data_IF_179922892305
#
_entry.id   IF_179922892305
#
_cell.length_a   1.000
_cell.length_b   1.000
_cell.length_c   1.000
_cell.angle_alpha   90.00
_cell.angle_beta   90.00
_cell.angle_gamma   90.00
#
_symmetry.space_group_name_H-M   'P 1'
#
loop_
_entity.id
_entity.type
_entity.pdbx_description
1 polymer ?
#
# COMPACT_ATOMS: atom_id res chain seq x y z
N UNK A 1 -23.24 -0.73 3.48
CA UNK A 1 -22.58 -2.36 3.22
C UNK A 1 -21.05 -2.53 3.41
N UNK A 2 -20.75 -3.31 3.86
CA UNK A 2 -19.69 -3.41 3.96
C UNK A 2 -18.68 -3.72 3.05
N UNK A 3 -17.07 -3.40 3.23
CA UNK A 3 -16.08 -3.63 2.44
C UNK A 3 -16.14 -5.13 1.43
N UNK A 4 -16.52 -6.06 2.15
CA UNK A 4 -16.29 -7.26 1.27
C UNK A 4 -17.47 -7.50 0.50
N UNK A 5 -18.78 -7.43 0.71
CA UNK A 5 -20.21 -7.43 0.42
C UNK A 5 -19.83 -6.37 -0.89
N UNK A 6 -19.22 -5.07 -0.49
CA UNK A 6 -19.49 -4.07 -1.62
C UNK A 6 -18.57 -4.28 -2.96
N UNK A 7 -17.42 -4.92 -2.76
CA UNK A 7 -16.33 -5.63 -3.58
C UNK A 7 -16.61 -7.03 -4.48
N UNK A 8 -17.72 -7.85 -3.61
CA UNK A 8 -18.29 -9.15 -3.93
C UNK A 8 -19.40 -8.60 -4.84
N UNK A 9 -20.21 -7.65 -4.38
CA UNK A 9 -21.11 -7.18 -5.77
C UNK A 9 -20.71 -6.87 -7.00
N UNK A 10 -19.67 -5.79 -6.84
CA UNK A 10 -19.04 -4.88 -7.89
C UNK A 10 -18.51 -5.84 -9.17
N UNK A 11 -17.44 -7.06 -8.10
CA UNK A 11 -17.06 -8.06 -9.19
C UNK A 11 -18.51 -8.80 -9.91
N UNK A 12 -19.65 -9.19 -9.06
CA UNK A 12 -20.39 -9.50 -10.22
C UNK A 12 -21.22 -9.03 -11.04
N UNK A 13 -20.96 -7.72 -11.88
CA UNK A 13 -21.65 -6.49 -11.89
C UNK A 13 -23.24 -6.36 -11.32
N UNK A 14 -22.92 -6.29 -10.34
CA UNK A 14 -24.30 -5.91 -9.23
C UNK A 14 -23.85 -4.68 -8.79
N UNK A 15 -25.09 -3.95 -8.56
CA UNK A 15 -24.86 -2.36 -8.16
C UNK A 15 -24.52 -2.41 -6.66
N UNK A 16 -23.22 -1.38 -5.97
CA UNK A 16 -22.89 -1.18 -4.92
C UNK A 16 -23.61 0.15 -4.12
N UNK A 17 -23.48 0.23 -2.80
CA UNK A 17 -23.47 1.46 -2.46
C UNK A 17 -22.75 2.68 -2.63
N UNK A 18 -21.13 2.22 -3.38
CA UNK A 18 -20.54 3.03 -3.87
C UNK A 18 -19.51 2.11 -4.61
N UNK A 19 -18.74 3.04 -5.90
CA UNK A 19 -17.80 2.28 -6.30
C UNK A 19 -16.25 1.71 -5.10
N UNK A 20 -16.31 0.64 -5.60
CA UNK A 20 -14.93 -0.31 -3.92
C UNK A 20 -13.40 0.90 -4.54
N UNK A 21 -12.88 0.82 -3.21
CA UNK A 21 -12.00 1.95 -3.99
C UNK A 21 -10.49 0.60 -2.98
N UNK A 22 -9.43 0.35 -4.05
CA UNK A 22 -8.46 -0.18 -3.94
C UNK A 22 -7.31 1.13 -3.74
N UNK A 23 -6.46 0.75 -2.88
CA UNK A 23 -5.40 1.50 -2.79
C UNK A 23 -4.38 0.00 -1.93
N UNK A 24 -3.18 0.04 -2.80
CA UNK A 24 -2.17 -1.01 -2.54
C UNK A 24 -2.72 -2.45 -2.15
N UNK A 25 -3.76 -2.91 -2.94
CA UNK A 25 -4.11 -4.35 -2.60
C UNK A 25 -3.27 -5.34 -3.10
N UNK A 26 -2.69 -5.20 -4.29
CA UNK A 26 -1.85 -6.25 -4.71
C UNK A 26 -0.01 -5.36 -5.03
N UNK A 27 0.11 -6.27 -4.84
CA UNK A 27 2.00 -6.01 -5.24
C UNK A 27 2.34 -4.75 -5.80
N UNK A 28 1.64 -4.50 -6.53
CA UNK A 28 1.52 -3.60 -8.10
C UNK A 28 0.44 -2.73 -7.73
N UNK A 29 -0.41 -2.52 -7.16
CA UNK A 29 -1.52 -2.00 -7.03
C UNK A 29 -0.86 -0.26 -6.27
N UNK A 30 -0.12 0.29 -6.60
CA UNK A 30 0.73 1.00 -5.61
C UNK A 30 0.37 2.49 -5.50
N UNK A 31 0.38 3.28 -4.47
CA UNK A 31 0.32 4.60 -4.43
C UNK A 31 2.09 4.93 -4.66
N UNK A 32 2.78 5.68 -5.42
CA UNK A 32 3.98 6.49 -5.55
C UNK A 32 4.33 7.12 -4.11
N UNK A 33 5.68 6.84 -3.49
CA UNK A 33 5.82 7.46 -2.30
C UNK A 33 6.04 8.97 -1.72
N UNK A 34 6.52 9.49 -3.15
CA UNK A 34 6.02 11.12 -3.15
C UNK A 34 4.82 11.57 -3.62
N UNK A 35 4.09 10.68 -3.86
CA UNK A 35 2.23 11.36 -3.69
C UNK A 35 1.76 10.91 -2.63
N UNK A 36 2.02 9.75 -1.97
CA UNK A 36 1.52 9.24 -0.47
C UNK A 36 2.18 10.34 0.41
N UNK A 37 3.37 10.78 0.66
CA UNK A 37 3.68 11.75 1.39
C UNK A 37 3.07 13.11 1.31
N UNK A 38 2.62 13.11 0.06
CA UNK A 38 1.93 14.88 -0.34
C UNK A 38 0.43 14.69 0.45
N UNK A 39 0.06 13.47 0.06
CA UNK A 39 -1.49 13.10 0.67
C UNK A 39 -1.51 13.01 2.18
N UNK A 40 -0.22 12.43 2.79
CA UNK A 40 -0.63 12.28 4.26
C UNK A 40 -0.10 13.62 4.78
N UNK A 41 0.49 14.73 3.90
CA UNK A 41 0.30 16.20 4.60
C UNK A 41 -0.65 17.15 4.54
N UNK A 42 -1.29 16.88 2.93
CA UNK A 42 -2.45 17.03 3.14
C UNK A 42 -3.65 16.99 3.93
N UNK A 43 -3.83 15.98 4.65
CA UNK A 43 -4.95 15.59 5.72
C UNK A 43 -4.14 15.59 6.95
N UNK A 44 -3.15 16.18 7.18
CA UNK A 44 -2.06 16.84 8.45
C UNK A 44 -2.00 14.96 9.10
N UNK A 45 -1.50 13.98 8.04
CA UNK A 45 -1.77 12.61 9.22
C UNK A 45 -0.73 12.35 9.05
N UNK A 46 -0.18 12.03 10.34
CA UNK A 46 1.05 11.60 10.72
C UNK A 46 1.01 10.04 10.55
N UNK A 47 1.85 9.13 9.75
CA UNK A 47 2.06 8.13 9.99
C UNK A 47 3.24 7.66 8.90
N UNK A 48 3.97 6.13 9.28
CA UNK A 48 4.97 5.39 8.34
C UNK A 48 4.68 5.25 7.47
N UNK A 49 5.45 5.07 6.36
CA UNK A 49 5.13 4.99 4.94
C UNK A 49 6.42 3.46 5.16
N UNK A 50 5.10 2.61 4.78
CA UNK A 50 6.58 1.26 4.53
C UNK A 50 6.56 1.18 2.82
N UNK A 51 7.72 0.30 2.52
CA UNK A 51 7.64 0.79 0.93
C UNK A 51 7.89 -0.55 0.37
N UNK A 52 7.07 -1.35 -0.37
CA UNK A 52 6.87 -2.21 -0.71
C UNK A 52 8.00 -2.84 -1.76
N UNK A 53 8.10 -1.73 -2.58
CA UNK A 53 8.97 -1.94 -4.28
C UNK A 53 9.25 -0.73 -4.26
N UNK A 54 11.02 -0.98 -3.89
CA UNK A 54 12.26 0.50 -3.88
C UNK A 54 12.36 0.89 -5.29
N UNK A 55 12.07 -0.08 -6.70
CA UNK A 55 12.54 0.04 -7.84
C UNK A 55 11.30 1.10 -8.18
N UNK A 56 9.92 0.71 -8.10
CA UNK A 56 9.25 1.69 -8.35
C UNK A 56 8.75 2.42 -7.11
N UNK A 57 9.23 2.49 -6.35
CA UNK A 57 8.89 3.70 -5.07
C UNK A 57 7.69 3.72 -5.11
N UNK A 58 6.70 2.44 -4.97
CA UNK A 58 5.44 2.13 -3.89
C UNK A 58 5.73 2.22 -2.79
N UNK A 59 4.89 2.89 -1.95
CA UNK A 59 4.96 3.57 -0.65
C UNK A 59 3.26 2.54 -0.05
N UNK A 60 3.34 1.68 0.85
CA UNK A 60 1.80 1.19 1.20
C UNK A 60 1.53 2.17 2.34
N UNK A 61 0.42 3.10 2.52
CA UNK A 61 0.37 3.57 3.85
C UNK A 61 -0.16 2.92 5.06
N UNK A 62 -0.53 2.91 6.65
CA UNK A 62 -0.83 2.59 7.22
C UNK A 62 -2.19 2.08 7.42
N UNK A 63 -2.36 0.81 7.93
CA UNK A 63 -4.24 0.73 8.19
C UNK A 63 -5.01 1.59 8.59
N UNK A 64 -4.55 2.12 9.62
CA UNK A 64 -5.41 3.41 10.07
C UNK A 64 -5.96 4.46 9.11
N UNK A 65 -4.46 4.94 7.74
CA UNK A 65 -4.63 5.68 6.82
C UNK A 65 -5.93 4.74 5.83
N UNK A 66 -5.60 3.57 5.56
CA UNK A 66 -6.59 3.32 4.92
C UNK A 66 -7.97 2.84 5.16
N UNK A 67 -8.20 3.18 6.69
CA UNK A 67 -9.07 3.16 7.06
C UNK A 67 -9.78 4.41 7.01
N UNK A 68 -9.67 5.47 7.35
CA UNK A 68 -9.53 7.01 7.33
C UNK A 68 -10.10 7.27 5.68
N UNK A 69 -9.12 6.27 4.59
CA UNK A 69 -9.74 6.40 3.57
C UNK A 69 -10.99 5.66 2.97
N UNK A 70 -11.45 5.11 3.85
CA UNK A 70 -12.48 4.03 3.35
C UNK A 70 -12.22 3.02 2.02
N UNK A 71 -10.95 2.50 2.41
CA UNK A 71 -10.40 1.44 1.55
C UNK A 71 -10.63 0.33 1.35
N UNK A 72 -11.29 -0.73 1.02
CA UNK A 72 -12.30 -1.84 0.71
C UNK A 72 -11.06 -2.81 0.62
N UNK A 73 -9.87 -3.00 0.04
CA UNK A 73 -8.87 -4.31 0.07
C UNK A 73 -7.92 -3.64 0.94
N UNK A 74 -7.24 -4.52 1.47
CA UNK A 74 -5.96 -4.97 2.27
C UNK A 74 -4.72 -5.80 1.11
N UNK A 75 -3.65 -5.29 1.51
CA UNK A 75 -2.75 -5.63 0.36
C UNK A 75 -2.16 -7.48 0.94
N UNK A 76 -2.75 -8.34 -0.24
CA UNK A 76 -1.95 -9.65 -0.38
C UNK A 76 -1.11 -9.29 -0.96
N UNK A 77 0.46 -10.06 -0.97
CA UNK A 77 1.33 -10.08 -1.66
C UNK A 77 2.76 -10.21 -1.34
N UNK A 78 3.97 -10.52 -1.82
CA UNK A 78 5.28 -10.60 -1.39
C UNK A 78 5.36 -9.21 -1.58
N UNK A 79 7.07 -8.46 -1.03
CA UNK A 79 7.39 -7.77 -1.03
C UNK A 79 8.10 -7.62 -2.80
N UNK A 80 8.43 -6.75 -3.20
CA UNK A 80 9.47 -7.02 -4.85
C UNK A 80 9.95 -8.06 -4.91
N UNK A 81 11.18 -7.64 -4.03
CA UNK A 81 13.17 -8.07 -4.09
C UNK A 81 12.52 -9.10 -2.38
N UNK A 82 12.70 -10.57 -2.66
CA UNK A 82 12.66 -11.14 -1.40
C UNK A 82 14.15 -10.46 -0.92
N UNK A 83 13.84 -11.01 0.31
CA UNK A 83 15.29 -11.03 1.29
C UNK A 83 15.99 -9.28 0.98
N UNK A 84 15.26 -8.01 0.96
CA UNK A 84 15.62 -7.12 0.41
C UNK A 84 16.70 -6.49 1.27
N UNK A 85 15.98 -6.61 2.85
CA UNK A 85 16.62 -6.37 4.10
C UNK A 85 18.07 -6.56 4.33
N UNK A 86 17.91 -8.41 4.27
CA UNK A 86 19.37 -8.67 4.06
C UNK A 86 20.16 -8.86 3.31
N UNK A 87 19.80 -8.62 1.63
CA UNK A 87 20.67 -8.00 0.75
C UNK A 87 21.39 -6.62 0.94
N UNK A 88 20.76 -5.98 1.60
CA UNK A 88 21.20 -4.13 1.99
C UNK A 88 21.88 -4.42 3.00
N UNK A 89 21.67 -5.11 4.06
CA UNK A 89 22.76 -5.14 5.57
C UNK A 89 24.30 -5.91 5.07
N UNK A 90 24.05 -6.94 3.94
CA UNK A 90 24.99 -7.47 3.83
C UNK A 90 26.24 -6.80 2.78
N UNK A 91 25.65 -5.70 1.87
CA UNK A 91 26.46 -4.41 1.03
C UNK A 91 26.89 -3.78 2.07
N UNK A 92 26.14 -3.12 3.22
CA UNK A 92 26.70 -2.40 4.15
C UNK A 92 27.49 -2.74 5.04
N UNK A 93 27.56 -4.00 5.36
CA UNK A 93 28.57 -4.57 6.09
C UNK A 93 30.23 -4.37 5.07
N UNK A 94 29.93 -5.00 3.95
CA UNK A 94 30.98 -5.18 3.38
C UNK A 94 31.89 -3.72 2.78
N UNK A 95 31.06 -2.67 3.24
CA UNK A 95 31.83 -1.03 2.73
C UNK A 95 32.28 -0.68 4.13
N UNK A 96 32.33 -1.82 5.41
CA UNK A 96 33.17 -1.68 6.85
C UNK A 96 34.53 -1.57 6.71
N UNK A 97 34.77 -2.71 6.13
CA UNK A 97 36.17 -2.90 5.91
C UNK A 97 36.98 -2.40 4.18
#
# INVERSE_FOLDING_TARGET
MDSFKRVLKAINFKESDRVPLDICGTTVSGIAITTLKKLLKKYNYESKIDISDYIQQIGIPSPSFLSFLNVDTKRVGPHRISDFDRKVKKINHRKKY
#
